data_IF_909349608797
#
_entry.id   IF_909349608797
#
_cell.length_a   1.000
_cell.length_b   1.000
_cell.length_c   1.000
_cell.angle_alpha   90.00
_cell.angle_beta   90.00
_cell.angle_gamma   90.00
#
_symmetry.space_group_name_H-M   'P 1'
#
loop_
_entity.id
_entity.type
_entity.pdbx_description
1 polymer ?
#
# COMPACT_ATOMS: atom_id res chain seq x y z
N UNK A 1 5.71 -13.34 29.81
CA UNK A 1 3.58 -12.57 29.35
C UNK A 1 3.39 -12.26 28.28
N UNK A 2 2.44 -12.88 27.61
CA UNK A 2 2.61 -12.66 26.31
C UNK A 2 1.97 -11.24 25.81
N UNK A 3 3.10 -10.75 24.76
CA UNK A 3 2.77 -9.46 24.49
C UNK A 3 1.42 -9.04 24.08
N UNK A 4 0.38 -9.97 23.07
CA UNK A 4 -0.53 -9.74 22.63
C UNK A 4 -1.46 -9.52 23.41
N UNK A 5 -2.59 -8.96 23.57
CA UNK A 5 -3.55 -8.06 23.85
C UNK A 5 -4.81 -9.15 22.88
N UNK A 6 -5.33 -9.77 24.07
CA UNK A 6 -6.95 -10.63 23.71
C UNK A 6 -8.00 -9.57 22.95
N UNK A 7 -7.54 -9.46 21.30
CA UNK A 7 -8.22 -8.79 20.44
C UNK A 7 -9.34 -9.10 19.44
N UNK A 8 -10.39 -9.65 20.32
CA UNK A 8 -11.61 -10.33 20.11
C UNK A 8 -12.61 -8.66 20.19
N UNK A 9 -12.53 -7.67 19.29
CA UNK A 9 -13.50 -6.73 19.21
C UNK A 9 -15.07 -7.53 18.97
N UNK A 10 -16.11 -7.22 20.28
CA UNK A 10 -17.53 -7.90 19.70
C UNK A 10 -17.64 -7.40 18.52
N UNK A 11 -18.87 -7.86 17.56
CA UNK A 11 -19.59 -7.42 16.63
C UNK A 11 -20.02 -5.70 16.74
N UNK A 12 -20.83 -5.86 17.80
CA UNK A 12 -20.99 -4.55 18.37
C UNK A 12 -20.44 -3.01 18.47
N UNK A 13 -19.44 -3.81 18.10
CA UNK A 13 -18.00 -2.74 18.66
C UNK A 13 -17.94 -1.84 16.81
N UNK A 14 -17.67 -2.99 16.43
CA UNK A 14 -17.59 -2.94 14.50
C UNK A 14 -18.85 -1.93 14.31
N UNK A 15 -20.22 -2.19 14.57
CA UNK A 15 -21.03 -1.31 13.74
C UNK A 15 -20.98 -0.35 14.08
N UNK A 16 -20.66 0.32 14.99
CA UNK A 16 -20.35 1.81 15.84
C UNK A 16 -19.39 2.41 14.74
N UNK A 17 -18.03 2.46 14.60
CA UNK A 17 -16.94 2.56 13.90
C UNK A 17 -17.37 2.80 12.06
N UNK A 18 -18.23 1.70 12.38
CA UNK A 18 -19.10 1.73 11.03
C UNK A 18 -19.95 2.68 10.48
N UNK A 19 -20.66 3.05 11.19
CA UNK A 19 -21.51 4.19 10.94
C UNK A 19 -20.82 5.39 10.88
N UNK A 20 -20.28 5.53 11.42
CA UNK A 20 -19.06 7.01 11.53
C UNK A 20 -18.01 6.91 10.05
N UNK A 21 -17.38 5.79 9.66
CA UNK A 21 -16.87 5.48 8.52
C UNK A 21 -17.73 5.34 7.21
N UNK A 22 -19.17 4.97 7.51
CA UNK A 22 -19.95 4.89 6.09
C UNK A 22 -20.16 6.75 5.97
N UNK A 23 -20.40 7.66 6.85
CA UNK A 23 -20.86 8.77 6.88
C UNK A 23 -19.83 9.81 6.27
N UNK A 24 -18.36 9.06 6.03
CA UNK A 24 -17.28 9.56 5.17
C UNK A 24 -17.11 9.80 3.45
N UNK A 25 -18.13 8.20 3.42
CA UNK A 25 -17.54 8.12 1.71
C UNK A 25 -18.90 8.46 1.24
N UNK A 26 -19.71 9.42 0.98
CA UNK A 26 -20.43 10.06 0.12
C UNK A 26 -19.99 11.70 -0.10
N UNK A 27 -19.33 12.23 -0.80
CA UNK A 27 -18.58 13.09 -0.75
C UNK A 27 -18.57 13.68 -2.37
N UNK A 28 -18.68 14.91 -2.89
CA UNK A 28 -19.16 15.11 -4.35
C UNK A 28 -17.75 15.34 -5.09
N UNK A 29 -17.78 15.45 -6.59
CA UNK A 29 -16.61 15.21 -7.33
C UNK A 29 -15.77 16.67 -7.48
N UNK A 30 -16.58 17.54 -6.35
CA UNK A 30 -15.32 18.83 -6.38
C UNK A 30 -14.46 18.74 -5.38
N UNK A 31 -14.24 17.71 -4.77
CA UNK A 31 -13.03 16.85 -3.81
C UNK A 31 -11.71 16.75 -4.44
N UNK A 32 -12.10 15.98 -5.73
CA UNK A 32 -10.49 15.50 -6.13
C UNK A 32 -9.86 16.43 -7.18
N UNK A 33 -10.30 17.36 -7.64
CA UNK A 33 -9.39 18.57 -8.06
C UNK A 33 -8.96 19.83 -7.08
N UNK A 34 -9.60 19.97 -5.74
CA UNK A 34 -8.83 20.47 -4.71
C UNK A 34 -7.46 19.60 -4.23
N UNK A 35 -7.93 18.14 -3.97
CA UNK A 35 -6.56 16.83 -3.82
C UNK A 35 -5.78 17.07 -5.01
N UNK A 36 -5.95 17.22 -6.00
CA UNK A 36 -4.84 17.71 -7.75
C UNK A 36 -4.22 18.56 -7.41
N UNK A 37 -4.64 19.73 -7.08
CA UNK A 37 -4.24 21.23 -6.89
C UNK A 37 -3.26 21.15 -5.67
N UNK A 38 -3.33 20.64 -4.29
CA UNK A 38 -2.59 20.11 -3.28
C UNK A 38 -1.42 19.85 -3.64
N UNK A 39 -1.78 18.60 -4.25
CA UNK A 39 -0.48 17.76 -4.14
C UNK A 39 -0.14 18.73 -5.64
N UNK A 40 -0.29 19.48 -6.35
CA UNK A 40 0.77 19.71 -7.24
C UNK A 40 1.45 21.20 -6.51
N UNK A 41 0.80 22.37 -5.56
CA UNK A 41 1.19 22.97 -4.57
C UNK A 41 2.49 22.46 -3.86
N UNK A 42 2.01 21.17 -3.16
CA UNK A 42 2.73 20.53 -2.45
C UNK A 42 4.11 20.29 -2.93
N UNK A 43 4.12 19.51 -4.14
CA UNK A 43 5.47 19.09 -4.96
C UNK A 43 6.15 20.25 -5.66
N UNK A 44 5.37 21.10 -6.14
CA UNK A 44 5.97 22.40 -6.46
C UNK A 44 7.03 23.19 -5.20
N UNK A 45 6.75 23.05 -4.02
CA UNK A 45 6.89 23.71 -2.89
C UNK A 45 8.56 22.94 -2.57
N UNK A 46 8.57 21.77 -2.68
CA UNK A 46 9.56 20.87 -2.16
C UNK A 46 10.32 20.94 -3.21
N UNK A 47 9.92 20.90 -4.35
CA UNK A 47 10.77 21.12 -6.23
C UNK A 47 11.60 22.18 -5.92
N UNK A 48 10.94 23.13 -4.85
CA UNK A 48 11.52 24.91 -5.01
C UNK A 48 12.98 24.74 -3.77
N UNK A 49 12.61 23.81 -2.96
CA UNK A 49 13.71 23.65 -1.73
C UNK A 49 14.82 22.69 -2.16
N UNK A 50 14.79 22.14 -3.13
CA UNK A 50 15.68 21.66 -3.99
C UNK A 50 17.12 21.79 -4.01
N UNK A 51 18.30 21.80 -4.08
CA UNK A 51 19.03 22.31 -4.88
C UNK A 51 19.45 22.14 -6.40
N UNK A 52 19.95 22.46 -7.40
CA UNK A 52 20.12 22.46 -8.54
C UNK A 52 20.38 20.86 -8.89
N UNK A 53 21.03 20.15 -7.89
CA UNK A 53 21.63 18.90 -8.27
C UNK A 53 20.97 17.60 -7.66
N UNK A 54 19.86 17.78 -6.81
CA UNK A 54 19.26 17.42 -5.75
C UNK A 54 17.32 17.60 -7.01
N UNK A 55 17.73 18.48 -7.50
CA UNK A 55 16.21 18.40 -8.25
C UNK A 55 16.70 17.96 -9.96
N UNK A 56 17.90 17.70 -10.17
CA UNK A 56 18.17 17.11 -11.45
C UNK A 56 18.06 15.60 -10.77
N UNK A 57 17.92 14.96 -9.64
CA UNK A 57 18.00 13.51 -9.02
C UNK A 57 16.46 13.28 -9.26
N UNK A 58 15.67 13.99 -9.19
CA UNK A 58 14.20 14.15 -8.74
C UNK A 58 13.39 14.35 -10.00
N UNK A 59 13.32 15.48 -10.44
CA UNK A 59 12.67 15.76 -11.69
C UNK A 59 13.04 15.23 -13.23
N UNK A 60 12.28 14.63 -13.93
CA UNK A 60 12.26 13.97 -15.11
C UNK A 60 11.23 14.60 -16.36
N UNK A 61 11.32 14.22 -17.49
CA UNK A 61 10.53 14.05 -18.54
C UNK A 61 9.65 13.24 -18.46
N UNK A 62 8.22 13.42 -18.84
CA UNK A 62 7.27 12.67 -18.84
C UNK A 62 7.31 11.33 -19.24
N UNK A 63 7.75 11.77 -20.60
CA UNK A 63 7.69 10.88 -21.39
C UNK A 63 8.91 9.56 -21.34
N UNK A 64 9.85 9.93 -20.02
CA UNK A 64 10.39 8.64 -19.86
C UNK A 64 9.97 6.94 -19.91
N UNK A 65 10.67 6.08 -20.06
CA UNK A 65 10.46 4.82 -20.00
C UNK A 65 10.22 4.00 -18.61
N UNK A 66 11.64 4.69 -17.75
CA UNK A 66 11.85 4.16 -16.65
C UNK A 66 10.45 4.85 -15.32
N UNK A 67 9.47 6.06 -15.83
CA UNK A 67 7.91 6.21 -15.37
C UNK A 67 7.30 4.93 -14.71
N UNK A 68 7.53 3.55 -15.03
CA UNK A 68 6.71 2.39 -14.88
C UNK A 68 7.55 1.75 -14.04
N UNK A 69 9.03 2.02 -14.23
CA UNK A 69 9.56 0.62 -13.15
C UNK A 69 9.59 1.53 -11.64
N UNK A 70 8.99 0.09 -10.98
CA UNK A 70 8.98 0.43 -9.08
C UNK A 70 9.80 -0.16 -8.69
N UNK A 71 10.12 0.04 -7.41
CA UNK A 71 10.85 -1.00 -6.43
C UNK A 71 10.56 -0.64 -5.29
N UNK A 72 10.59 -1.87 -4.48
CA UNK A 72 10.40 -2.08 -2.95
C UNK A 72 11.02 -3.43 -2.45
N UNK A 73 11.99 -3.76 -3.02
CA UNK A 73 13.51 -4.49 -2.39
C UNK A 73 14.27 -3.88 -1.86
N UNK A 74 15.21 -4.76 -1.10
CA UNK A 74 16.05 -3.66 -0.69
C UNK A 74 17.08 -2.70 -1.64
N UNK A 75 17.93 -1.65 -1.40
CA UNK A 75 19.16 -1.35 -2.21
C UNK A 75 19.82 -2.34 -2.91
N UNK A 76 19.59 -1.96 -4.11
CA UNK A 76 20.98 -2.85 -5.17
C UNK A 76 20.32 -3.75 -5.61
N UNK A 77 18.85 -4.45 -4.42
CA UNK A 77 18.63 -5.97 -5.36
C UNK A 77 17.86 -5.34 -6.57
N UNK A 78 17.11 -4.63 -6.66
CA UNK A 78 16.34 -4.50 -8.34
C UNK A 78 16.57 -3.45 -9.20
N UNK A 79 15.76 -2.73 -9.27
CA UNK A 79 15.62 -1.34 -10.08
C UNK A 79 16.19 -0.09 -9.31
N UNK A 80 17.07 0.50 -9.96
CA UNK A 80 17.60 2.11 -9.40
C UNK A 80 16.27 2.92 -9.42
N UNK A 81 16.65 3.16 -7.50
CA UNK A 81 16.11 4.13 -6.81
C UNK A 81 16.12 5.55 -7.17
N UNK A 82 15.49 6.60 -7.92
CA UNK A 82 15.68 7.95 -8.14
C UNK A 82 15.30 8.77 -7.23
N UNK A 83 15.98 9.87 -6.92
CA UNK A 83 15.00 11.47 -6.00
C UNK A 83 16.26 11.23 -5.24
N UNK A 84 16.57 12.46 -3.71
CA UNK A 84 17.29 11.76 -3.28
C UNK A 84 17.09 11.42 -1.76
N UNK A 85 17.86 10.51 -1.41
CA UNK A 85 17.62 9.95 -0.30
C UNK A 85 16.83 10.45 0.84
N UNK A 86 16.02 10.20 1.41
CA UNK A 86 15.39 11.32 3.04
C UNK A 86 16.68 11.42 3.75
N UNK A 87 17.89 10.23 3.90
CA UNK A 87 18.63 10.65 5.08
C UNK A 87 19.45 12.24 4.22
N UNK A 88 19.32 12.09 3.23
CA UNK A 88 20.65 13.38 2.55
C UNK A 88 19.53 14.66 2.28
N UNK A 89 18.02 14.76 2.97
CA UNK A 89 17.38 15.95 2.84
C UNK A 89 17.36 16.58 4.03
N UNK A 90 17.93 17.95 4.18
CA UNK A 90 17.35 19.10 5.21
C UNK A 90 16.40 18.67 5.71
N UNK A 91 15.80 19.07 6.81
CA UNK A 91 14.75 18.76 7.98
C UNK A 91 13.77 20.19 7.30
N UNK A 92 14.32 20.87 6.73
CA UNK A 92 13.47 21.80 5.58
C UNK A 92 12.39 20.74 4.46
N UNK A 93 13.75 20.45 3.84
CA UNK A 93 13.19 19.43 2.68
C UNK A 93 12.30 18.10 2.97
N UNK A 94 12.72 17.66 4.36
CA UNK A 94 11.71 16.54 4.49
C UNK A 94 10.54 17.14 5.13
N UNK A 95 9.76 17.57 5.59
CA UNK A 95 8.90 18.96 6.29
C UNK A 95 8.11 18.68 4.77
N UNK A 96 8.72 19.57 3.78
CA UNK A 96 7.93 19.64 2.66
C UNK A 96 7.62 18.18 1.98
N UNK A 97 7.93 17.08 2.13
CA UNK A 97 8.28 16.23 1.75
C UNK A 97 7.07 15.07 2.29
N UNK A 98 7.10 15.20 3.76
CA UNK A 98 5.72 14.61 4.52
C UNK A 98 4.70 15.80 4.24
N UNK A 99 4.50 16.75 3.92
CA UNK A 99 3.69 17.60 3.37
C UNK A 99 3.28 17.20 2.12
N UNK A 100 3.64 16.82 1.03
CA UNK A 100 3.55 16.00 -0.54
C UNK A 100 2.95 15.04 0.07
N UNK A 101 3.25 13.67 0.84
CA UNK A 101 2.61 12.81 1.55
C UNK A 101 1.54 12.96 1.77
N UNK A 102 1.20 13.72 2.39
CA UNK A 102 -0.07 13.93 3.05
C UNK A 102 -1.38 13.97 2.19
N UNK A 103 -1.03 14.99 1.22
CA UNK A 103 -1.70 15.22 -0.12
C UNK A 103 -1.88 13.72 -0.69
N UNK A 104 -1.69 12.95 -0.95
CA UNK A 104 -1.51 11.46 -1.22
C UNK A 104 -2.28 10.02 -0.53
N UNK A 105 -1.57 10.65 0.73
CA UNK A 105 -1.89 8.88 1.41
C UNK A 105 -2.66 9.63 2.84
N UNK A 106 -3.05 11.17 2.89
CA UNK A 106 -4.12 11.56 3.58
C UNK A 106 -3.00 11.30 5.24
N UNK A 107 -3.69 11.79 6.46
CA UNK A 107 -3.11 12.01 7.79
C UNK A 107 -2.50 10.08 8.13
N UNK A 108 -3.66 9.24 8.30
CA UNK A 108 -3.65 8.10 8.39
C UNK A 108 -2.44 6.75 7.53
N UNK A 109 -2.74 7.26 6.46
CA UNK A 109 -1.75 6.82 5.01
C UNK A 109 0.00 7.67 5.41
N UNK A 110 -0.36 8.63 5.69
CA UNK A 110 1.20 9.30 6.20
C UNK A 110 1.97 8.70 7.75
N UNK A 111 0.94 8.69 8.71
CA UNK A 111 1.26 7.94 9.85
C UNK A 111 1.63 6.14 10.30
N UNK A 112 1.38 5.89 8.65
CA UNK A 112 1.32 3.95 8.92
C UNK A 112 2.42 4.45 7.87
N UNK A 113 3.23 5.58 6.85
CA UNK A 113 4.08 5.48 5.80
C UNK A 113 5.94 5.90 6.72
N UNK A 114 5.42 6.70 7.66
CA UNK A 114 6.68 7.23 8.48
C UNK A 114 6.58 6.42 9.61
N UNK A 115 5.65 5.30 9.99
CA UNK A 115 6.03 4.18 10.97
C UNK A 115 6.94 2.69 10.09
N UNK A 116 6.83 2.82 9.35
CA UNK A 116 7.11 1.62 7.99
C UNK A 116 8.51 2.03 7.69
N UNK A 117 8.57 3.36 7.32
CA UNK A 117 10.24 4.07 7.29
C UNK A 117 10.91 4.02 8.69
N UNK A 118 10.14 4.30 9.56
CA UNK A 118 11.18 4.21 11.16
C UNK A 118 11.46 2.84 11.20
N UNK A 119 10.67 2.22 11.46
CA UNK A 119 10.59 0.40 11.34
C UNK A 119 12.04 -0.13 10.88
N UNK A 120 12.55 0.82 9.41
CA UNK A 120 13.24 -0.34 8.78
C UNK A 120 14.73 -0.05 9.19
N UNK A 121 14.95 1.26 10.38
CA UNK A 121 16.13 1.29 10.86
C UNK A 121 16.47 0.26 12.02
N UNK A 122 15.52 -0.53 12.23
CA UNK A 122 15.60 -1.72 12.86
C UNK A 122 16.05 -3.10 12.50
N UNK A 123 15.76 -3.20 10.90
CA UNK A 123 15.55 -4.25 10.45
C UNK A 123 16.98 -4.31 9.59
N UNK A 124 17.35 -2.73 9.26
CA UNK A 124 18.51 -2.43 8.34
C UNK A 124 19.25 -1.39 8.99
N UNK A 125 19.79 -1.88 9.96
CA UNK A 125 20.60 -0.28 10.51
C UNK A 125 21.71 0.15 10.08
N UNK A 126 21.92 -1.00 8.66
CA UNK A 126 23.55 -0.30 8.19
C UNK A 126 22.68 1.52 6.59
N UNK A 127 21.48 0.29 6.12
CA UNK A 127 20.84 1.55 5.19
C UNK A 127 19.75 2.23 5.82
N UNK A 128 19.34 1.55 6.89
CA UNK A 128 17.73 2.59 6.96
C UNK A 128 16.95 2.50 6.71
N UNK A 129 16.75 4.27 6.59
CA UNK A 129 16.00 4.74 5.19
C UNK A 129 16.15 5.39 4.07
N UNK A 130 17.32 5.19 3.96
CA UNK A 130 18.04 5.76 2.84
C UNK A 130 17.73 5.10 1.48
N UNK A 131 16.62 3.98 1.65
CA UNK A 131 15.83 3.55 0.45
C UNK A 131 14.83 4.55 0.02
N UNK A 132 14.57 5.35 1.06
CA UNK A 132 13.41 6.44 0.58
C UNK A 132 13.29 7.48 0.35
N UNK A 133 13.08 7.53 -1.58
CA UNK A 133 13.02 9.29 -1.98
C UNK A 133 12.00 9.42 -2.86
N UNK A 134 11.68 10.57 -2.97
CA UNK A 134 10.45 10.99 -3.91
C UNK A 134 11.06 11.38 -4.75
N UNK A 135 10.10 11.05 -6.54
CA UNK A 135 10.81 11.54 -7.53
C UNK A 135 9.45 11.76 -8.81
N UNK A 136 9.28 12.41 -9.57
CA UNK A 136 8.46 13.26 -10.48
C UNK A 136 8.93 12.97 -11.47
N UNK A 137 7.93 13.00 -12.75
CA UNK A 137 7.56 12.65 -13.92
C UNK A 137 6.73 13.99 -14.45
N UNK A 138 7.70 15.03 -15.57
CA UNK A 138 6.65 15.76 -15.52
C UNK A 138 6.24 16.82 -14.67
N UNK A 139 6.51 18.70 -15.17
CA UNK A 139 6.32 19.57 -14.02
C UNK A 139 5.05 19.43 -13.38
N UNK A 140 4.62 19.24 -12.26
CA UNK A 140 3.75 19.77 -11.27
C UNK A 140 2.48 20.55 -12.10
N UNK A 141 1.31 20.04 -12.42
CA UNK A 141 0.09 21.03 -13.12
C UNK A 141 -0.87 20.17 -13.05
N UNK A 142 -2.17 21.32 -13.34
CA UNK A 142 -3.56 21.04 -13.38
C UNK A 142 -4.05 20.71 -14.79
N UNK A 143 -2.96 21.05 -15.86
CA UNK A 143 -3.61 21.06 -17.41
C UNK A 143 -3.13 20.13 -17.83
N UNK A 144 -1.60 19.67 -17.65
CA UNK A 144 -0.55 18.51 -18.37
C UNK A 144 -0.36 17.21 -16.85
N UNK A 145 -0.13 16.24 -17.77
CA UNK A 145 0.14 14.89 -17.46
C UNK A 145 1.16 15.28 -16.34
N UNK A 146 1.15 14.99 -15.25
CA UNK A 146 2.77 14.32 -14.17
C UNK A 146 2.43 13.43 -13.07
N UNK A 147 3.28 12.77 -12.40
CA UNK A 147 3.38 11.82 -12.22
C UNK A 147 4.44 12.17 -10.88
N UNK A 148 3.90 11.57 -9.57
CA UNK A 148 5.12 11.75 -8.12
C UNK A 148 5.01 10.21 -7.43
N UNK A 149 5.71 9.73 -7.10
CA UNK A 149 6.35 8.32 -6.72
C UNK A 149 7.32 8.33 -5.38
N UNK A 150 6.82 8.27 -4.46
CA UNK A 150 7.91 7.72 -3.11
C UNK A 150 7.82 5.89 -2.89
N UNK A 151 8.80 6.31 -3.00
CA UNK A 151 9.34 4.51 -3.05
C UNK A 151 10.99 4.12 -1.52
N UNK A 152 10.25 3.21 -1.04
CA UNK A 152 11.10 2.78 -0.06
C UNK A 152 11.39 1.24 -0.19
N UNK A 153 12.06 0.25 0.90
CA UNK A 153 12.01 -0.77 0.69
C UNK A 153 10.43 -1.54 0.66
N UNK A 154 10.18 -0.86 2.42
CA UNK A 154 8.54 -1.75 2.36
C UNK A 154 7.19 -0.50 1.99
N UNK A 155 7.45 0.06 1.03
CA UNK A 155 6.64 1.01 0.42
C UNK A 155 6.69 1.48 -0.63
N UNK A 156 6.06 1.63 -1.82
CA UNK A 156 5.82 2.23 -2.96
C UNK A 156 4.49 3.01 -3.37
N UNK A 157 4.69 4.02 -3.20
CA UNK A 157 2.69 4.65 -3.62
C UNK A 157 3.50 5.35 -5.27
N UNK A 158 2.57 5.43 -5.75
CA UNK A 158 2.38 5.87 -6.89
C UNK A 158 1.05 6.90 -7.38
N UNK A 159 1.21 8.13 -7.90
CA UNK A 159 0.64 9.27 -8.16
C UNK A 159 0.45 9.54 -9.29
N UNK A 160 -0.30 9.84 -10.58
CA UNK A 160 -0.58 9.91 -11.95
C UNK A 160 -1.25 10.89 -11.77
N UNK A 161 -1.31 12.57 -12.01
CA UNK A 161 -2.07 13.30 -11.73
C UNK A 161 -2.60 14.05 -13.26
N UNK A 162 -3.92 14.29 -14.21
CA UNK A 162 -4.09 14.33 -15.11
C UNK A 162 -5.72 15.44 -15.20
N UNK A 163 -5.57 16.58 -15.82
CA UNK A 163 -6.78 17.12 -15.60
C UNK A 163 -7.54 16.92 -14.48
N UNK A 164 -7.19 17.22 -13.49
CA UNK A 164 -7.60 17.26 -12.13
C UNK A 164 -8.37 15.78 -11.94
N UNK A 165 -7.77 14.93 -12.50
CA UNK A 165 -7.91 13.64 -11.92
C UNK A 165 -7.06 12.55 -11.66
N UNK A 166 -6.94 11.83 -10.99
CA UNK A 166 -5.64 11.18 -10.16
C UNK A 166 -6.00 9.36 -9.92
N UNK A 167 -5.09 9.04 -10.74
CA UNK A 167 -4.55 7.50 -10.41
C UNK A 167 -3.53 7.43 -9.43
N UNK A 168 -3.69 6.18 -8.64
CA UNK A 168 -3.25 5.88 -7.20
C UNK A 168 -2.70 4.79 -7.40
N UNK A 169 -2.61 3.75 -8.06
CA UNK A 169 -1.77 2.42 -8.20
C UNK A 169 -0.85 2.53 -9.26
N UNK A 170 0.00 1.25 -9.55
CA UNK A 170 0.54 0.62 -8.01
C UNK A 170 0.56 0.83 -7.12
N UNK A 171 0.10 0.39 -5.86
CA UNK A 171 0.38 0.70 -4.40
C UNK A 171 0.89 0.19 -3.59
N UNK A 172 2.31 -0.12 -2.49
CA UNK A 172 2.83 -1.45 -2.20
C UNK A 172 2.81 -0.43 -0.99
N UNK A 173 2.61 -1.34 0.54
CA UNK A 173 2.86 -1.51 1.33
C UNK A 173 3.38 -2.54 2.51
N UNK A 174 4.52 -2.55 2.87
CA UNK A 174 4.74 -3.69 3.96
C UNK A 174 5.50 -3.20 5.19
N UNK A 175 5.92 -4.14 6.39
CA UNK A 175 6.68 -4.30 7.11
C UNK A 175 7.44 -5.03 7.93
N UNK A 176 8.50 -4.83 8.16
CA UNK A 176 9.43 -6.19 8.77
C UNK A 176 10.30 -5.14 9.99
N UNK A 177 10.32 -5.42 11.11
CA UNK A 177 9.29 -6.89 11.62
C UNK A 177 7.61 -6.34 12.35
N UNK A 178 6.87 -6.94 11.93
CA UNK A 178 4.99 -6.69 11.87
C UNK A 178 5.28 -5.93 13.22
N UNK A 179 5.78 -6.37 14.42
CA UNK A 179 5.95 -5.86 15.83
C UNK A 179 7.63 -5.52 16.32
N UNK A 180 7.76 -4.22 16.82
CA UNK A 180 9.27 -4.06 17.36
C UNK A 180 9.04 -4.39 18.70
N UNK A 181 10.15 -5.62 18.99
CA UNK A 181 10.28 -6.08 20.37
C UNK A 181 11.79 -6.33 20.94
N UNK A 182 12.02 -5.66 19.80
CA UNK A 182 13.46 -5.17 20.35
C UNK A 182 14.08 -3.72 19.40
N UNK A 183 14.49 -2.81 20.04
CA UNK A 183 14.81 -1.60 19.54
C UNK A 183 16.33 -0.70 19.91
N UNK A 184 17.05 -1.60 19.93
CA UNK A 184 18.32 -1.70 20.29
C UNK A 184 19.10 -0.72 19.30
N UNK A 185 18.55 -0.72 17.99
CA UNK A 185 19.13 -0.25 17.18
C UNK A 185 18.49 1.03 16.98
N UNK A 186 17.69 1.52 16.87
CA UNK A 186 16.73 2.89 17.02
C UNK A 186 15.92 2.54 18.35
N UNK A 187 16.57 3.69 19.38
CA UNK A 187 15.72 4.09 20.80
C UNK A 187 14.24 4.76 20.52
N UNK A 188 14.42 5.35 18.96
CA UNK A 188 13.24 6.49 18.73
C UNK A 188 12.01 5.70 18.45
N UNK A 189 12.04 4.42 18.14
CA UNK A 189 10.93 3.42 17.66
C UNK A 189 10.50 2.60 19.44
N UNK A 190 9.25 2.86 19.76
CA UNK A 190 8.98 2.33 20.77
C UNK A 190 8.63 0.56 20.44
N UNK A 191 9.01 -0.21 21.62
CA UNK A 191 8.71 -1.54 21.54
C UNK A 191 7.49 -1.61 21.81
N UNK A 192 6.76 -2.40 20.93
CA UNK A 192 5.08 -2.93 20.61
C UNK A 192 4.75 -2.10 19.43
N UNK A 193 5.57 -1.22 18.67
CA UNK A 193 5.11 -0.43 17.21
C UNK A 193 4.73 -1.39 16.44
N UNK A 194 3.20 -1.81 16.00
CA UNK A 194 2.81 -2.26 14.84
C UNK A 194 2.38 -1.11 14.01
N UNK A 195 3.05 -1.11 12.54
CA UNK A 195 2.82 -0.45 11.61
C UNK A 195 1.56 -0.70 10.95
N UNK A 196 1.47 -1.91 10.62
CA UNK A 196 0.19 -2.22 10.00
C UNK A 196 -0.71 -3.76 10.94
N UNK A 197 -1.02 -2.83 11.97
CA UNK A 197 -2.07 -3.89 12.88
C UNK A 197 -3.24 -4.66 12.39
N UNK A 198 -4.05 -3.44 11.45
CA UNK A 198 -5.12 -4.12 10.89
C UNK A 198 -5.17 -5.00 9.72
N UNK A 199 -4.39 -4.91 8.98
CA UNK A 199 -4.30 -5.76 7.94
C UNK A 199 -4.06 -6.94 8.67
N UNK A 200 -2.68 -7.12 9.44
CA UNK A 200 -2.50 -8.41 10.01
C UNK A 200 -3.91 -8.94 10.77
N UNK A 201 -4.45 -8.08 11.71
CA UNK A 201 -5.02 -8.81 12.27
C UNK A 201 -6.83 -9.17 11.75
N UNK A 202 -6.80 -8.16 11.02
CA UNK A 202 -8.20 -8.68 9.81
C UNK A 202 -8.09 -9.72 9.01
N UNK A 203 -6.70 -10.31 8.64
CA UNK A 203 -6.34 -11.43 7.71
C UNK A 203 -6.17 -12.50 8.98
N UNK A 204 -5.93 -12.21 9.81
CA UNK A 204 -6.10 -13.56 11.04
C UNK A 204 -7.52 -13.83 10.99
N UNK A 205 -8.21 -13.07 11.67
CA UNK A 205 -9.73 -12.90 11.96
C UNK A 205 -10.50 -13.75 10.77
N UNK A 206 -10.18 -12.89 9.40
CA UNK A 206 -10.48 -13.87 8.07
C UNK A 206 -10.58 -15.05 8.45
N UNK A 207 -9.34 -15.54 8.18
CA UNK A 207 -8.90 -17.39 8.26
C UNK A 207 -9.51 -17.68 9.46
N UNK A 208 -9.36 -17.73 10.06
CA UNK A 208 -10.01 -18.11 11.42
C UNK A 208 -11.92 -18.29 11.55
N UNK A 209 -12.24 -17.57 10.27
CA UNK A 209 -13.79 -17.29 10.84
C UNK A 209 -13.89 -18.42 9.14
N UNK A 210 -13.57 -18.69 8.82
CA UNK A 210 -13.90 -19.54 7.56
C UNK A 210 -13.75 -21.41 8.09
N UNK A 211 -14.72 -21.64 8.10
CA UNK A 211 -14.73 -23.55 7.94
C UNK A 211 -13.81 -24.76 7.72
N UNK A 212 -13.88 -25.62 7.57
CA UNK A 212 -13.02 -26.35 6.94
C UNK A 212 -13.15 -26.66 5.23
N UNK A 213 -14.24 -26.83 4.96
CA UNK A 213 -14.82 -26.66 3.63
C UNK A 213 -14.26 -25.54 3.28
N UNK A 214 -14.37 -24.20 3.70
CA UNK A 214 -14.11 -22.87 3.11
C UNK A 214 -12.54 -22.90 2.64
N UNK A 215 -11.62 -23.16 3.54
CA UNK A 215 -10.63 -23.26 3.98
C UNK A 215 -9.86 -24.14 2.77
N UNK A 216 -10.27 -25.16 2.58
CA UNK A 216 -10.06 -26.54 1.62
C UNK A 216 -9.94 -25.50 0.04
N UNK A 217 -11.63 -24.60 0.14
CA UNK A 217 -12.08 -24.39 -1.32
C UNK A 217 -10.72 -23.36 -1.42
N UNK A 218 -10.70 -22.11 -0.82
CA UNK A 218 -9.84 -21.55 -0.48
C UNK A 218 -8.62 -21.50 -0.91
N UNK A 219 -7.80 -22.26 -0.40
CA UNK A 219 -6.41 -22.89 -0.14
C UNK A 219 -5.41 -22.78 -1.74
N UNK A 220 -4.60 -22.45 -1.60
CA UNK A 220 -3.70 -21.95 -2.36
C UNK A 220 -2.24 -22.57 -2.26
N UNK A 221 -1.34 -22.95 -3.06
CA UNK A 221 0.00 -23.05 -2.27
C UNK A 221 0.59 -21.62 -2.38
N UNK A 222 1.38 -21.43 -1.33
CA UNK A 222 2.40 -19.99 -0.78
C UNK A 222 3.47 -20.15 -2.33
N UNK A 223 3.70 -18.32 -2.15
CA UNK A 223 4.68 -18.29 -3.38
C UNK A 223 6.23 -18.61 -2.53
N UNK A 224 6.83 -18.45 -4.00
CA UNK A 224 8.49 -19.31 -3.61
C UNK A 224 9.12 -18.49 -2.14
N UNK A 225 9.21 -17.06 -2.68
CA UNK A 225 9.83 -16.34 -2.38
C UNK A 225 9.47 -15.18 -1.58
N UNK A 226 8.46 -14.40 -2.30
CA UNK A 226 7.97 -12.89 -1.83
C UNK A 226 6.48 -12.73 -2.06
N UNK A 227 5.99 -12.36 -3.58
CA UNK A 227 4.86 -12.37 -3.68
C UNK A 227 4.43 -13.22 -5.39
N UNK A 228 3.50 -13.43 -5.52
CA UNK A 228 2.93 -14.27 -6.97
C UNK A 228 2.71 -13.18 -8.10
N UNK A 229 1.97 -11.52 -7.28
CA UNK A 229 2.09 -11.07 -8.57
C UNK A 229 3.37 -10.39 -9.21
N UNK A 230 3.73 -10.48 -10.16
CA UNK A 230 4.73 -10.25 -11.10
C UNK A 230 5.18 -8.39 -11.16
N UNK A 231 6.43 -8.34 -10.99
CA UNK A 231 7.44 -7.38 -10.92
C UNK A 231 6.94 -6.69 -12.20
N UNK A 232 6.17 -6.24 -12.93
CA UNK A 232 5.29 -5.33 -14.52
C UNK A 232 4.79 -4.16 -14.19
N UNK A 233 4.67 -3.81 -15.33
CA UNK A 233 4.63 -1.98 -15.46
C UNK A 233 2.44 -2.46 -15.84
N UNK A 234 2.15 -3.69 -16.54
CA UNK A 234 0.69 -3.87 -16.36
C UNK A 234 0.39 -5.27 -15.82
N UNK A 235 -0.33 -5.51 -14.84
CA UNK A 235 -1.36 -6.95 -14.55
C UNK A 235 -1.93 -7.28 -15.25
N UNK A 236 -2.15 -8.61 -15.59
CA UNK A 236 -3.53 -9.13 -16.10
C UNK A 236 -4.34 -10.05 -15.36
N UNK A 237 -5.69 -9.76 -15.48
CA UNK A 237 -6.43 -10.34 -14.32
C UNK A 237 -6.11 -12.33 -14.63
N UNK A 238 -5.99 -12.69 -13.57
CA UNK A 238 -5.22 -14.12 -13.58
C UNK A 238 -7.13 -14.89 -13.58
N UNK A 239 -7.00 -16.42 -13.67
CA UNK A 239 -7.81 -17.61 -13.40
C UNK A 239 -8.41 -17.16 -12.69
N UNK A 240 -9.62 -17.36 -12.05
CA UNK A 240 -10.55 -17.05 -11.07
C UNK A 240 -10.42 -18.49 -10.16
N UNK A 241 -9.75 -18.42 -8.96
CA UNK A 241 -9.51 -19.58 -8.04
C UNK A 241 -9.74 -18.96 -6.47
N UNK A 242 -10.33 -19.93 -5.73
CA UNK A 242 -10.70 -19.83 -4.14
C UNK A 242 -11.76 -19.47 -4.42
N UNK A 243 -12.58 -18.98 -3.18
CA UNK A 243 -13.80 -18.93 -2.68
C UNK A 243 -14.66 -17.48 -3.60
N UNK A 244 -15.71 -17.33 -3.72
CA UNK A 244 -16.25 -16.21 -3.97
C UNK A 244 -17.05 -15.64 -2.82
N UNK A 245 -16.67 -14.51 -2.31
CA UNK A 245 -17.03 -13.37 -1.28
C UNK A 245 -18.67 -13.66 -1.49
N UNK A 246 -19.22 -13.64 -2.26
CA UNK A 246 -20.73 -14.02 -1.97
C UNK A 246 -21.27 -14.84 -1.92
N UNK A 247 -20.11 -16.26 -1.56
CA UNK A 247 -20.49 -17.47 -1.29
C UNK A 247 -20.13 -17.33 0.47
N UNK A 248 -19.75 -16.36 0.92
CA UNK A 248 -19.29 -16.55 2.49
C UNK A 248 -20.39 -16.40 3.38
N UNK A 249 -20.41 -16.75 4.52
CA UNK A 249 -21.87 -15.64 5.02
C UNK A 249 -21.26 -14.09 5.47
N UNK A 250 -22.72 -14.15 5.59
CA UNK A 250 -22.48 -12.65 6.12
C UNK A 250 -21.15 -11.82 7.20
N UNK A 251 -21.18 -12.29 8.02
CA UNK A 251 -20.22 -11.87 9.19
C UNK A 251 -18.61 -12.16 8.65
N UNK A 252 -18.66 -13.17 7.85
CA UNK A 252 -17.20 -13.59 7.31
C UNK A 252 -16.70 -12.82 6.40
N UNK A 253 -17.98 -12.28 4.83
CA UNK A 253 -17.55 -11.29 3.93
C UNK A 253 -17.32 -9.82 4.30
N UNK A 254 -17.58 -9.88 5.80
CA UNK A 254 -17.30 -7.89 6.64
C UNK A 254 -15.97 -7.96 6.89
N UNK A 255 -15.00 -9.39 6.78
CA UNK A 255 -13.60 -9.40 6.88
C UNK A 255 -13.05 -9.17 5.55
N UNK A 256 -13.77 -9.33 4.59
CA UNK A 256 -13.19 -8.92 3.29
C UNK A 256 -13.00 -7.36 2.93
N UNK A 257 -14.73 -6.92 3.19
CA UNK A 257 -15.28 -5.87 3.54
C UNK A 257 -13.76 -5.00 4.23
N UNK A 258 -13.79 -5.33 5.10
CA UNK A 258 -12.60 -4.20 6.16
C UNK A 258 -11.30 -4.52 6.12
N UNK A 259 -11.19 -5.65 5.19
CA UNK A 259 -9.76 -5.76 4.22
C UNK A 259 -9.77 -4.84 3.12
N UNK A 260 -10.78 -5.03 2.28
CA UNK A 260 -10.79 -3.76 1.20
C UNK A 260 -10.75 -2.34 1.54
N UNK A 261 -11.67 -2.06 2.81
CA UNK A 261 -11.39 -0.19 3.06
C UNK A 261 -10.32 0.03 3.99
N UNK A 262 -9.20 -0.97 4.46
CA UNK A 262 -8.09 -0.75 4.99
C UNK A 262 -6.98 -0.29 3.83
N UNK A 263 -7.32 -0.98 2.68
CA UNK A 263 -6.18 -0.51 1.57
C UNK A 263 -6.90 0.58 0.99
N UNK A 264 -7.95 0.84 1.35
CA UNK A 264 -8.04 2.35 0.60
C UNK A 264 -7.81 3.38 1.14
N UNK A 265 -8.08 3.05 2.66
CA UNK A 265 -7.04 3.85 3.89
C UNK A 265 -6.14 3.98 3.40
N UNK A 266 -5.68 3.79 2.44
CA UNK A 266 -4.32 4.20 2.86
C UNK A 266 -3.63 5.18 1.70
N UNK A 267 -4.84 5.82 1.25
CA UNK A 267 -4.47 7.15 0.38
C UNK A 267 -5.99 8.03 1.07
N UNK A 268 -5.77 9.19 0.44
CA UNK A 268 -6.58 10.76 1.09
C UNK A 268 -7.74 10.29 1.15
N UNK A 269 -8.81 10.46 1.90
CA UNK A 269 -10.09 10.63 2.67
C UNK A 269 -10.55 10.38 0.49
N UNK A 270 -10.75 11.67 -0.13
CA UNK A 270 -11.66 11.76 -1.25
C UNK A 270 -10.76 10.89 -2.18
N UNK A 271 -9.67 10.07 -2.05
CA UNK A 271 -9.37 9.28 -2.88
C UNK A 271 -9.93 7.97 -2.96
N UNK A 272 -9.95 7.47 -1.26
CA UNK A 272 -10.46 6.33 -0.81
C UNK A 272 -11.92 6.42 -1.11
N UNK A 273 -12.53 7.52 -0.84
CA UNK A 273 -14.14 7.65 -1.51
C UNK A 273 -14.27 7.55 -2.98
N UNK A 274 -13.39 7.71 -3.75
CA UNK A 274 -13.72 7.46 -5.06
C UNK A 274 -13.35 5.79 -5.18
N UNK A 275 -12.11 5.31 -4.70
CA UNK A 275 -12.08 3.99 -4.72
C UNK A 275 -13.28 2.63 -4.34
N UNK A 276 -13.65 3.21 -3.34
CA UNK A 276 -14.83 2.49 -2.84
C UNK A 276 -16.12 2.68 -3.79
N UNK A 277 -16.66 4.03 -4.51
CA UNK A 277 -17.35 3.69 -5.16
C UNK A 277 -17.07 3.03 -6.43
N UNK A 278 -15.66 3.32 -7.09
CA UNK A 278 -15.44 2.27 -7.95
C UNK A 278 -15.71 0.51 -7.82
N UNK A 279 -15.34 0.18 -6.30
CA UNK A 279 -15.41 -0.98 -5.87
C UNK A 279 -16.79 -1.31 -6.08
N UNK A 280 -17.91 -0.86 -5.63
CA UNK A 280 -19.05 -0.69 -5.28
C UNK A 280 -19.72 -0.93 -6.83
N UNK A 281 -19.43 0.32 -7.53
CA UNK A 281 -20.11 -0.21 -9.25
C UNK A 281 -19.74 -1.37 -10.13
N UNK A 282 -18.63 -1.65 -9.98
CA UNK A 282 -17.75 -3.19 -9.89
C UNK A 282 -18.02 -4.15 -9.68
N UNK A 283 -19.21 -4.27 -8.90
CA UNK A 283 -19.33 -5.64 -8.00
C UNK A 283 -18.80 -5.61 -6.45
N UNK A 284 -19.01 -5.53 -5.49
CA UNK A 284 -18.80 -4.99 -4.63
C UNK A 284 -18.03 -6.69 -3.89
N UNK A 285 -18.91 -7.24 -3.98
CA UNK A 285 -19.06 -9.00 -3.69
C UNK A 285 -18.09 -9.71 -5.29
N UNK A 286 -17.82 -9.27 -6.08
CA UNK A 286 -18.02 -9.79 -7.06
C UNK A 286 -16.33 -10.41 -7.32
N UNK A 287 -15.86 -10.85 -5.93
CA UNK A 287 -14.61 -10.81 -5.74
C UNK A 287 -14.45 -12.59 -5.27
N UNK A 288 -12.91 -13.11 -5.73
CA UNK A 288 -12.36 -14.15 -5.34
C UNK A 288 -11.24 -14.16 -4.42
N UNK A 289 -11.35 -14.69 -3.15
CA UNK A 289 -10.25 -15.09 -2.00
C UNK A 289 -9.81 -16.27 -2.52
N UNK A 290 -8.23 -15.93 -2.84
CA UNK A 290 -7.44 -17.70 -2.42
C UNK A 290 -6.62 -16.75 -1.36
N UNK A 291 -6.56 -18.09 -0.59
CA UNK A 291 -5.68 -17.94 0.66
C UNK A 291 -4.68 -19.04 0.59
N UNK A 292 -3.25 -18.96 1.81
CA UNK A 292 -2.64 -20.09 1.72
C UNK A 292 -2.35 -19.84 3.73
N UNK A 293 -1.75 -20.58 3.97
CA UNK A 293 -1.25 -20.46 5.24
C UNK A 293 0.03 -21.09 5.50
N UNK A 294 1.33 -21.13 5.85
CA UNK A 294 2.41 -21.48 6.36
C UNK A 294 2.48 -22.17 7.71
N UNK A 295 2.77 -23.26 8.09
CA UNK A 295 2.84 -23.91 9.19
C UNK A 295 4.38 -23.83 9.32
N UNK A 296 4.93 -22.45 9.79
CA UNK A 296 6.49 -21.88 9.73
C UNK A 296 6.22 -21.63 11.42
N UNK A 297 7.63 -22.27 11.77
CA UNK A 297 7.70 -21.54 13.42
C UNK A 297 9.55 -21.43 13.46
N UNK A 298 9.72 -19.78 12.84
CA UNK A 298 11.29 -19.40 12.32
C UNK A 298 11.51 -18.00 13.48
N UNK A 299 12.47 -18.13 13.88
CA UNK A 299 12.70 -17.44 14.83
C UNK A 299 14.48 -16.48 14.36
N UNK A 300 13.87 -15.47 13.19
CA UNK A 300 15.62 -15.44 12.98
C UNK A 300 15.62 -13.92 13.53
N UNK A 301 14.89 -13.25 14.40
CA UNK A 301 14.56 -12.37 14.83
C UNK A 301 13.68 -12.08 16.19
N UNK A 302 13.62 -13.47 16.90
CA UNK A 302 13.08 -13.93 18.22
C UNK A 302 11.76 -14.32 18.34
N UNK A 303 10.69 -14.15 17.17
CA UNK A 303 8.95 -14.26 17.20
C UNK A 303 8.59 -14.41 16.00
N UNK A 304 8.98 -16.38 15.94
CA UNK A 304 8.03 -16.84 15.04
C UNK A 304 6.44 -16.63 16.13
N UNK A 305 5.49 -16.30 15.57
CA UNK A 305 4.37 -16.76 15.26
C UNK A 305 3.69 -18.33 14.49
N UNK A 306 3.27 -19.17 15.43
CA UNK A 306 2.19 -20.14 14.20
C UNK A 306 1.44 -19.66 13.63
N UNK A 307 1.74 -20.38 12.53
CA UNK A 307 1.38 -19.94 11.56
C UNK A 307 1.48 -18.64 10.52
N UNK A 308 1.60 -18.30 9.28
CA UNK A 308 1.79 -17.47 8.55
C UNK A 308 0.59 -17.21 7.46
N UNK A 309 0.20 -16.23 7.13
CA UNK A 309 -0.86 -16.09 6.46
C UNK A 309 -0.61 -15.17 5.01
N UNK A 310 -1.27 -15.71 3.69
CA UNK A 310 -1.19 -14.99 2.64
C UNK A 310 -2.46 -15.51 2.12
N UNK A 311 -2.70 -14.33 1.15
CA UNK A 311 -4.05 -13.96 0.55
C UNK A 311 -4.16 -13.70 -0.45
N UNK A 312 -4.80 -13.69 -1.68
CA UNK A 312 -5.12 -12.66 -2.75
C UNK A 312 -6.73 -12.28 -3.03
N UNK A 313 -6.99 -11.51 -3.21
CA UNK A 313 -8.38 -10.79 -3.33
C UNK A 313 -8.16 -9.95 -5.04
N UNK A 314 -8.93 -10.91 -5.62
CA UNK A 314 -9.21 -10.64 -6.96
C UNK A 314 -10.51 -10.37 -7.60
N UNK A 315 -10.61 -8.88 -7.99
CA UNK A 315 -11.61 -8.41 -8.20
C UNK A 315 -12.22 -8.32 -9.45
N UNK A 316 -12.99 -7.55 -10.43
CA UNK A 316 -13.56 -7.12 -11.58
C UNK A 316 -12.09 -6.07 -12.17
N UNK A 317 -11.81 -5.55 -11.72
CA UNK A 317 -10.84 -4.19 -12.27
C UNK A 317 -9.88 -4.02 -11.48
N UNK A 318 -9.12 -5.36 -10.46
CA UNK A 318 -7.98 -4.66 -9.10
C UNK A 318 -7.51 -6.19 -8.99
N UNK A 319 -6.37 -6.20 -8.43
CA UNK A 319 -6.17 -7.10 -7.67
C UNK A 319 -5.22 -6.86 -6.52
N UNK A 320 -5.14 -7.19 -5.69
CA UNK A 320 -4.87 -7.43 -4.18
C UNK A 320 -4.59 -8.39 -3.88
N UNK A 321 -3.05 -8.66 -3.22
CA UNK A 321 -2.23 -9.28 -2.41
C UNK A 321 -1.64 -9.17 -1.16
N UNK A 322 -1.15 -10.05 -0.20
CA UNK A 322 -0.74 -10.05 0.73
C UNK A 322 -0.10 -10.73 1.11
N UNK A 323 1.01 -10.96 1.49
CA UNK A 323 2.02 -12.28 2.07
C UNK A 323 2.81 -12.01 3.77
N UNK A 324 2.46 -12.24 4.59
CA UNK A 324 3.33 -11.93 5.95
C UNK A 324 4.49 -13.43 5.97
N UNK A 325 4.33 -14.26 4.80
CA UNK A 325 5.54 -15.77 4.78
C UNK A 325 6.85 -15.02 3.94
N UNK A 326 7.51 -15.49 4.67
CA UNK A 326 9.02 -15.33 3.88
C UNK A 326 9.48 -16.69 3.59
N UNK A 327 9.18 -17.64 2.88
CA UNK A 327 9.27 -18.85 2.51
C UNK A 327 10.56 -19.21 2.81
N UNK A 328 11.27 -18.27 1.46
CA UNK A 328 12.73 -18.82 1.48
C UNK A 328 13.66 -18.67 2.99
N UNK A 329 13.21 -17.78 3.62
CA UNK A 329 13.91 -17.70 5.02
C UNK A 329 13.09 -18.04 6.43
N UNK A 330 11.93 -19.25 5.84
CA UNK A 330 11.21 -19.45 6.97
C UNK A 330 10.27 -18.93 7.88
N UNK A 331 10.37 -17.32 7.48
CA UNK A 331 10.09 -16.31 8.71
C UNK A 331 8.39 -15.87 8.46
N UNK A 332 8.52 -15.66 9.32
CA UNK A 332 6.34 -14.76 10.08
C UNK A 332 6.52 -13.64 10.28
N UNK A 333 6.02 -12.52 9.85
CA UNK A 333 6.08 -11.48 10.88
C UNK A 333 7.12 -10.35 9.64
N UNK A 334 6.95 -10.79 8.29
CA UNK A 334 7.14 -10.06 7.37
C UNK A 334 6.13 -9.66 6.20
N UNK A 335 5.78 -8.40 6.47
CA UNK A 335 4.29 -7.95 5.56
C UNK A 335 4.55 -7.28 4.12
N UNK A 336 4.55 -8.37 3.00
CA UNK A 336 4.18 -7.52 1.73
C UNK A 336 2.76 -7.23 1.33
N UNK A 337 2.49 -6.28 1.04
CA UNK A 337 1.09 -6.44 0.28
C UNK A 337 1.26 -5.28 -0.64
N UNK A 338 -0.07 -5.44 -1.94
CA UNK A 338 -0.19 -4.43 -2.95
C UNK A 338 -1.60 -4.06 -3.18
N UNK A 339 -1.51 -3.54 -3.96
CA UNK A 339 -2.99 -3.35 -5.11
C UNK A 339 -2.38 -3.00 -6.82
N UNK A 340 -2.85 -3.43 -7.29
CA UNK A 340 -3.09 -3.63 -8.25
C UNK A 340 -4.27 -3.07 -9.40
N UNK A 341 -4.07 -1.92 -10.32
CA UNK A 341 -5.16 -2.12 -11.20
C UNK A 341 -4.95 -2.85 -12.31
N UNK A 342 -5.98 -3.54 -13.23
CA UNK A 342 -5.48 -3.75 -14.23
C UNK A 342 -5.60 -2.77 -15.43
N UNK A 343 -5.84 -1.26 -15.49
CA UNK A 343 -6.43 -0.97 -16.67
C UNK A 343 -5.52 0.73 -16.34
N UNK A 344 -5.57 1.43 -15.00
CA UNK A 344 -5.19 2.59 -14.41
C UNK A 344 -3.33 2.23 -13.62
N UNK A 345 -3.48 1.45 -13.66
CA UNK A 345 -1.54 1.24 -12.97
C UNK A 345 -0.65 2.40 -13.98
N UNK A 346 0.07 2.83 -13.13
CA UNK A 346 0.94 4.34 -13.60
C UNK A 346 -0.34 5.06 -14.70
N UNK A 347 -1.28 4.70 -14.10
CA UNK A 347 -2.24 6.25 -14.59
C UNK A 347 -2.60 5.81 -16.17
N UNK A 348 -2.54 4.82 -16.48
CA UNK A 348 -2.51 4.32 -18.06
C UNK A 348 -3.86 4.48 -18.63
N UNK A 349 -5.14 4.29 -17.97
CA UNK A 349 -6.72 4.76 -18.32
C UNK A 349 -6.34 6.00 -18.43
N UNK A 350 -6.20 6.76 -17.23
CA UNK A 350 -6.42 8.30 -17.24
C UNK A 350 -5.63 8.87 -18.35
N UNK A 351 -4.73 8.45 -18.40
CA UNK A 351 -3.69 9.36 -19.85
C UNK A 351 -4.36 8.79 -21.42
N UNK A 352 -4.75 7.76 -21.32
CA UNK A 352 -5.80 6.97 -22.53
C UNK A 352 -7.11 8.26 -22.57
N UNK A 353 -7.60 8.65 -21.23
CA UNK A 353 -8.67 9.15 -21.52
C UNK A 353 -8.51 10.64 -21.96
N UNK A 354 -7.19 10.98 -21.38
CA UNK A 354 -6.96 12.46 -21.84
C UNK A 354 -6.41 12.74 -23.01
N UNK A 355 -5.34 11.80 -23.69
CA UNK A 355 -5.18 11.89 -25.18
C UNK A 355 -6.11 11.50 -25.91
N UNK A 356 -7.12 11.12 -25.79
CA UNK A 356 -8.21 11.28 -26.77
C UNK A 356 -9.14 12.40 -26.84
N UNK A 357 -9.02 12.98 -25.52
CA UNK A 357 -9.59 14.48 -24.96
C UNK A 357 -8.83 15.76 -26.08
N UNK A 358 -7.37 15.19 -25.81
CA UNK A 358 -6.94 16.37 -26.65
C UNK A 358 -6.81 15.88 -27.85
N UNK A 359 -7.38 15.45 -29.01
CA UNK A 359 -7.28 15.31 -30.11
C UNK A 359 -8.66 15.10 -30.67
#
# INVERSE_FOLDING_TARGET
>A
MSPYPDSSPGLHKLSVEMELMYSQYVMPSEHLLDVARAMAEAAVAYLAALTPHQRELSLFPFEETHRTLWEFEPLGAGNPRYGVPWPDLTSHQQQLLRELLRTGLGDQGLVKAETIREVETIQHPDQGTRSYSVWFYGAPSLERPWTWRFEGHHLSATFTICGGEISNTPLFVGVSPTCVHDNTDNPDVPVGTRAMPVEEDTSRALWESLDEAQRELCSIPLPDMMMRTPHVDRVERLPPQGIRVDALRPEQREWVHRLMRTFMGNVAPPLATRRYEEWVSAGQDELWLSAARANIRSEPWGHARPDGYYYRLQGPTFLIEFDDVQWGWQDTGHIHSMWRDYEDDFGFRLLRSYNTRMR
#
